data_IF_248957177726
#
_entry.id   IF_248957177726
#
_cell.length_a   1.000
_cell.length_b   1.000
_cell.length_c   1.000
_cell.angle_alpha   90.00
_cell.angle_beta   90.00
_cell.angle_gamma   90.00
#
_symmetry.space_group_name_H-M   'P 1'
#
loop_
_entity.id
_entity.type
_entity.pdbx_description
1 polymer ?
#
# COMPACT_ATOMS: atom_id res chain seq x y z
N UNK A 1 15.47 10.63 -15.97
CA UNK A 1 14.30 9.00 -15.84
C UNK A 1 13.65 8.73 -14.46
N UNK A 2 12.82 8.97 -13.43
CA UNK A 2 12.10 8.83 -12.77
C UNK A 2 12.76 7.56 -11.96
N UNK A 3 13.18 7.51 -10.95
CA UNK A 3 13.43 6.67 -9.96
C UNK A 3 11.81 6.24 -9.05
N UNK A 4 11.84 5.02 -10.05
CA UNK A 4 10.29 4.60 -9.02
C UNK A 4 10.78 3.82 -7.63
N UNK A 5 9.73 3.92 -7.03
CA UNK A 5 10.21 3.32 -5.81
C UNK A 5 9.12 2.22 -5.71
N UNK A 6 9.65 1.09 -5.38
CA UNK A 6 8.74 -0.04 -5.41
C UNK A 6 8.85 -0.49 -4.05
N UNK A 7 7.14 -1.19 -3.52
CA UNK A 7 6.67 -1.47 -2.80
C UNK A 7 7.32 -2.42 -2.32
N UNK A 8 8.07 -2.41 -1.11
CA UNK A 8 8.73 -3.79 -0.07
C UNK A 8 8.16 -3.35 1.12
N UNK A 9 8.09 -4.39 1.97
CA UNK A 9 8.15 -4.50 3.55
C UNK A 9 8.67 -3.72 3.96
N UNK A 10 8.82 -2.87 5.15
CA UNK A 10 8.94 -1.92 6.15
C UNK A 10 9.46 -0.90 5.37
N UNK A 11 9.15 -0.45 4.26
CA UNK A 11 8.47 0.72 3.72
C UNK A 11 7.24 1.38 4.13
N UNK A 12 7.13 2.87 4.45
CA UNK A 12 5.70 3.43 4.70
C UNK A 12 5.25 3.67 3.17
N UNK A 13 4.20 3.32 3.02
CA UNK A 13 3.14 3.46 1.95
C UNK A 13 2.05 4.69 1.83
N UNK A 14 2.15 5.35 1.03
CA UNK A 14 1.03 6.08 0.94
C UNK A 14 0.07 5.57 -0.41
N UNK A 15 -1.10 5.19 -0.25
CA UNK A 15 -1.99 4.85 -1.60
C UNK A 15 -3.09 5.96 -1.61
N UNK A 16 -3.74 6.15 -2.72
CA UNK A 16 -4.88 7.53 -2.81
C UNK A 16 -6.20 6.10 -3.40
N UNK A 17 -7.14 6.29 -2.76
CA UNK A 17 -8.70 6.11 -3.56
C UNK A 17 -9.05 6.83 -4.34
N UNK A 18 -8.74 6.45 -5.86
CA UNK A 18 -8.81 7.02 -7.31
C UNK A 18 -10.42 7.86 -7.00
N UNK A 19 -10.87 6.99 -6.83
CA UNK A 19 -12.93 7.51 -6.77
C UNK A 19 -13.23 8.47 -5.90
N UNK A 20 -12.41 8.73 -4.53
CA UNK A 20 -12.98 9.41 -3.49
C UNK A 20 -11.58 10.54 -2.76
N UNK A 21 -10.44 10.20 -3.70
CA UNK A 21 -9.53 11.31 -3.81
C UNK A 21 -9.05 10.61 -1.97
N UNK A 22 -9.13 10.28 -0.97
CA UNK A 22 -9.01 9.97 0.20
C UNK A 22 -7.34 9.16 -0.16
N UNK A 23 -6.77 9.69 1.10
CA UNK A 23 -5.50 8.85 0.93
C UNK A 23 -5.30 8.36 2.42
N UNK A 24 -4.44 6.79 2.46
CA UNK A 24 -4.17 6.12 3.14
C UNK A 24 -2.37 5.72 3.45
N UNK A 25 -1.81 6.06 4.19
CA UNK A 25 -0.63 5.86 4.81
C UNK A 25 -0.52 4.77 5.87
N UNK A 26 -0.23 3.73 5.46
CA UNK A 26 0.81 2.36 6.59
C UNK A 26 1.75 2.07 6.15
N UNK A 27 2.28 0.81 6.94
CA UNK A 27 3.50 0.16 6.47
C UNK A 27 3.23 -0.88 6.33
N UNK A 28 3.95 -1.86 5.26
CA UNK A 28 3.54 -3.19 5.09
C UNK A 28 5.14 -4.09 5.94
N UNK A 29 4.17 -4.96 6.50
CA UNK A 29 5.34 -5.64 7.46
C UNK A 29 4.85 -7.14 7.08
N UNK A 30 5.56 -8.04 7.97
CA UNK A 30 5.35 -9.20 8.25
C UNK A 30 4.10 -9.93 8.62
N UNK A 31 3.93 -10.71 8.62
CA UNK A 31 2.51 -11.35 9.32
C UNK A 31 2.87 -11.27 10.47
N UNK A 32 3.98 -11.48 11.36
CA UNK A 32 3.96 -11.70 13.05
C UNK A 32 3.81 -10.02 13.66
N UNK A 33 4.46 -8.68 12.68
CA UNK A 33 4.72 -7.61 12.93
C UNK A 33 3.34 -6.85 12.98
N UNK A 34 2.38 -7.28 12.37
CA UNK A 34 0.98 -6.83 12.32
C UNK A 34 0.45 -6.10 13.68
N UNK A 35 -0.04 -4.69 13.20
CA UNK A 35 -0.44 -3.85 14.59
C UNK A 35 -1.09 -2.46 13.63
N UNK A 36 -2.16 -2.60 13.71
CA UNK A 36 -3.28 -2.01 13.22
C UNK A 36 -3.04 -0.10 13.98
N UNK A 37 -2.98 -0.67 15.21
CA UNK A 37 -3.06 0.89 15.61
C UNK A 37 -2.15 1.40 15.75
N UNK A 38 -0.57 0.93 15.10
CA UNK A 38 0.46 1.23 14.90
C UNK A 38 0.24 2.22 13.21
N UNK A 39 -1.14 1.87 12.57
CA UNK A 39 -0.69 1.51 10.92
C UNK A 39 0.28 0.49 10.16
N UNK A 40 0.60 -0.38 11.16
CA UNK A 40 1.69 -1.44 10.20
C UNK A 40 0.46 -2.35 9.58
N UNK A 41 0.52 -2.32 8.65
CA UNK A 41 -0.42 -4.06 7.38
C UNK A 41 0.33 -4.84 7.52
N UNK A 42 -0.12 -6.18 7.19
CA UNK A 42 0.84 -7.23 7.13
C UNK A 42 0.77 -7.51 5.45
N UNK A 43 1.67 -8.29 4.64
CA UNK A 43 1.78 -8.67 3.44
C UNK A 43 0.65 -9.70 2.97
N UNK A 44 0.33 -10.48 3.54
CA UNK A 44 -0.59 -11.70 3.75
C UNK A 44 -1.91 -11.19 4.26
N UNK A 45 -2.28 -10.15 4.18
CA UNK A 45 -3.86 -8.95 3.73
C UNK A 45 -3.44 -9.34 2.51
N UNK A 46 -5.08 -8.81 1.66
CA UNK A 46 -5.06 -9.03 0.32
C UNK A 46 -5.27 -8.06 -0.03
N UNK A 47 -5.30 -6.47 0.58
CA UNK A 47 -4.26 -5.20 0.10
C UNK A 47 -3.16 -5.31 -0.19
N UNK A 48 -2.31 -5.74 1.29
CA UNK A 48 -0.63 -6.23 1.13
C UNK A 48 -0.01 -6.81 -0.08
N UNK A 49 -1.31 -7.91 -0.56
CA UNK A 49 -0.63 -8.27 -1.55
C UNK A 49 -1.00 -7.86 -3.42
N UNK A 50 -2.09 -7.14 -3.24
CA UNK A 50 -2.26 -6.38 -3.97
C UNK A 50 -0.88 -5.47 -4.42
N UNK A 51 -0.71 -4.96 -3.79
CA UNK A 51 0.63 -3.70 -3.59
C UNK A 51 2.02 -3.84 -3.63
N UNK A 52 2.74 -5.10 -2.89
CA UNK A 52 3.67 -5.68 -3.40
C UNK A 52 4.21 -5.84 -4.45
N UNK A 53 6.13 -5.24 -4.69
CA UNK A 53 6.14 -5.07 -6.25
C UNK A 53 6.16 -4.29 -6.86
N UNK A 54 4.58 -3.59 -6.58
CA UNK A 54 4.33 -2.46 -7.35
C UNK A 54 5.09 -0.76 -7.32
N UNK A 55 5.19 0.03 -7.96
CA UNK A 55 5.76 1.14 -7.93
C UNK A 55 4.70 2.29 -7.82
N UNK A 56 4.91 3.53 -7.45
CA UNK A 56 4.87 4.86 -7.66
C UNK A 56 3.93 4.98 -9.26
N UNK A 57 3.10 5.83 -8.67
CA UNK A 57 2.13 6.02 -10.11
C UNK A 57 1.61 4.36 -10.59
N UNK A 58 1.22 3.67 -9.93
CA UNK A 58 0.78 2.34 -10.54
C UNK A 58 -0.89 2.31 -9.78
N UNK A 59 -1.58 2.55 -10.58
CA UNK A 59 -2.80 1.99 -10.27
C UNK A 59 -2.88 0.13 -9.91
N UNK A 60 -3.89 -0.18 -8.48
CA UNK A 60 -4.16 -1.61 -8.28
C UNK A 60 -5.62 -1.29 -8.28
N UNK A 61 -5.93 -2.18 -8.68
CA UNK A 61 -7.63 -2.73 -8.17
C UNK A 61 -7.53 -3.88 -7.25
N UNK A 62 -8.57 -2.81 -6.36
CA UNK A 62 -8.33 -4.19 -5.49
C UNK A 62 -9.78 -4.41 -4.90
N UNK A 63 -9.73 -6.00 -4.70
CA UNK A 63 -11.25 -6.45 -4.10
C UNK A 63 -11.87 -5.78 -2.95
N UNK A 64 -12.19 -5.17 -2.62
CA UNK A 64 -13.16 -5.29 -1.00
C UNK A 64 -14.10 -6.00 -0.93
N UNK A 65 -14.64 -7.00 0.13
CA UNK A 65 -15.83 -7.77 0.51
C UNK A 65 -16.91 -7.28 -0.60
N UNK A 66 -17.43 -5.92 -0.74
CA UNK A 66 -18.88 -5.16 -0.93
C UNK A 66 -18.39 -4.50 -2.84
N UNK A 67 -17.32 -4.19 -3.30
CA UNK A 67 -16.91 -3.67 -4.22
C UNK A 67 -15.08 -3.47 -4.95
N UNK A 68 -15.19 -3.18 -6.06
CA UNK A 68 -13.76 -3.24 -6.48
C UNK A 68 -13.66 -1.85 -5.73
N UNK A 69 -12.34 -1.51 -5.54
CA UNK A 69 -11.87 -0.28 -5.37
C UNK A 69 -10.45 0.02 -6.17
N UNK A 70 -10.41 1.04 -6.31
CA UNK A 70 -8.85 1.42 -7.61
C UNK A 70 -8.01 2.55 -6.90
N UNK A 71 -6.78 1.85 -6.04
CA UNK A 71 -5.84 2.64 -5.65
C UNK A 71 -4.66 3.09 -6.48
N UNK A 72 -3.90 4.46 -6.54
CA UNK A 72 -2.86 5.10 -7.20
C UNK A 72 -1.71 4.96 -5.89
N UNK A 73 -0.37 3.99 -5.94
CA UNK A 73 0.53 4.28 -5.20
C UNK A 73 1.23 5.63 -5.45
N UNK A 74 1.14 6.43 -4.38
CA UNK A 74 1.18 7.62 -4.57
C UNK A 74 3.03 8.39 -3.89
N UNK A 75 3.75 7.90 -2.56
CA UNK A 75 4.21 7.24 -2.59
C UNK A 75 5.18 6.20 -1.58
N UNK A 76 6.22 5.70 -1.88
CA UNK A 76 7.35 4.68 -1.19
C UNK A 76 8.57 5.19 -0.33
N UNK A 77 8.55 5.33 1.19
CA UNK A 77 9.47 5.70 1.71
C UNK A 77 10.10 4.87 2.48
N UNK A 78 11.71 4.49 3.13
CA UNK A 78 12.13 3.78 3.95
C UNK A 78 11.64 4.96 5.20
N UNK A 79 11.51 4.36 6.16
CA UNK A 79 11.79 4.70 7.68
C UNK A 79 13.04 4.03 8.46
N UNK A 80 13.95 5.28 8.28
CA UNK A 80 15.37 4.92 8.72
C UNK A 80 15.31 4.57 10.14
#
# INVERSE_FOLDING_TARGET
MALHSLVTLNNRIVIQDIDSGELFAFFLVEPDRHDAKTGKISISTSLGAALIGKSTGTVVAWQAPSRIRRFEVRSVSQSS
#
